data_IF_900593809495
#
_entry.id   IF_900593809495
#
_cell.length_a   1.000
_cell.length_b   1.000
_cell.length_c   1.000
_cell.angle_alpha   90.00
_cell.angle_beta   90.00
_cell.angle_gamma   90.00
#
_symmetry.space_group_name_H-M   'P 1'
#
loop_
_entity.id
_entity.type
_entity.pdbx_description
1 polymer ?
#
# COMPACT_ATOMS: atom_id res chain seq x y z
N UNK A 1 4.84 -6.80 11.25
CA UNK A 1 4.55 -7.84 9.77
C UNK A 1 3.92 -6.76 8.66
N UNK A 2 4.22 -7.27 7.49
CA UNK A 2 3.33 -6.75 6.18
C UNK A 2 1.95 -6.71 6.77
N UNK A 3 1.20 -7.08 7.12
CA UNK A 3 -0.35 -7.19 7.69
C UNK A 3 -0.78 -5.88 8.99
N UNK A 4 0.30 -6.15 9.49
CA UNK A 4 0.40 -5.09 10.37
C UNK A 4 0.43 -3.49 9.67
N UNK A 5 0.80 -2.94 9.01
CA UNK A 5 1.65 -2.02 7.88
C UNK A 5 0.82 -1.62 6.91
N UNK A 6 0.11 -2.56 6.65
CA UNK A 6 -1.33 -2.40 5.43
C UNK A 6 -2.71 -2.09 6.61
N UNK A 7 -3.04 -2.44 7.62
CA UNK A 7 -3.88 -2.28 8.22
C UNK A 7 -4.20 -0.76 9.21
N UNK A 8 -2.31 -0.16 9.35
CA UNK A 8 -2.47 1.54 9.72
C UNK A 8 -2.18 2.48 8.21
N UNK A 9 -2.28 1.28 7.18
CA UNK A 9 -2.45 2.27 5.75
C UNK A 9 -4.23 2.74 5.41
N UNK A 10 -4.61 1.95 6.33
CA UNK A 10 -6.58 2.10 5.83
C UNK A 10 -6.83 0.58 5.45
N UNK A 11 -6.22 -0.31 5.26
CA UNK A 11 -6.69 -1.69 4.67
C UNK A 11 -7.16 -2.88 5.63
N UNK A 12 -8.82 -3.19 5.62
CA UNK A 12 -8.86 -4.59 6.46
C UNK A 12 -8.24 -5.51 6.16
N UNK A 13 -8.48 -6.39 7.41
CA UNK A 13 -7.60 -7.76 7.23
C UNK A 13 -7.61 -8.34 5.74
N UNK A 14 -8.97 -8.42 5.02
CA UNK A 14 -9.34 -9.21 4.07
C UNK A 14 -8.66 -9.09 2.67
N UNK A 15 -8.44 -7.20 2.84
CA UNK A 15 -7.61 -6.32 1.48
C UNK A 15 -6.32 -6.61 1.65
N UNK A 16 -5.87 -6.86 3.23
CA UNK A 16 -4.39 -6.81 3.56
C UNK A 16 -3.98 -8.58 3.04
N UNK A 17 -4.59 -9.77 3.50
CA UNK A 17 -4.36 -11.02 3.03
C UNK A 17 -4.58 -11.08 1.61
N UNK A 18 -5.66 -10.25 0.56
CA UNK A 18 -5.35 -10.24 -1.07
C UNK A 18 -4.19 -9.42 -1.19
N UNK A 19 -3.94 -8.24 -0.82
CA UNK A 19 -2.83 -7.73 -1.04
C UNK A 19 -1.30 -8.90 -1.11
N UNK A 20 -0.79 -9.26 0.12
CA UNK A 20 0.14 -10.11 0.45
C UNK A 20 -0.06 -11.17 -0.51
N UNK A 21 -1.09 -11.99 -0.89
CA UNK A 21 -0.71 -12.53 -1.73
C UNK A 21 -0.61 -12.40 -2.97
N UNK A 22 -1.18 -11.21 -3.77
CA UNK A 22 -0.78 -10.58 -4.93
C UNK A 22 1.24 -10.44 -5.24
N UNK A 23 1.75 -10.30 -3.99
CA UNK A 23 2.91 -9.73 -4.22
C UNK A 23 3.61 -10.75 -3.56
N UNK A 24 2.86 -12.34 -3.22
CA UNK A 24 4.23 -13.30 -2.23
C UNK A 24 4.77 -13.74 -3.28
N UNK A 25 4.78 -13.98 -4.82
CA UNK A 25 5.66 -14.85 -5.23
C UNK A 25 6.62 -13.38 -5.74
N UNK A 26 6.63 -12.40 -5.67
CA UNK A 26 7.38 -11.29 -5.76
C UNK A 26 8.59 -10.79 -4.88
N UNK A 27 8.10 -11.20 -3.89
CA UNK A 27 8.34 -10.60 -2.72
C UNK A 27 9.25 -11.69 -1.98
N UNK A 28 9.62 -13.08 -2.46
CA UNK A 28 10.32 -13.96 -1.99
C UNK A 28 11.59 -14.61 -3.07
N UNK A 29 12.13 -13.54 -4.02
CA UNK A 29 13.28 -13.43 -5.30
C UNK A 29 14.67 -13.20 -4.34
N UNK A 30 14.02 -12.33 -3.00
CA UNK A 30 15.72 -11.77 -2.52
C UNK A 30 15.42 -12.12 -1.05
N UNK A 31 16.47 -11.71 -0.08
CA UNK A 31 16.56 -12.07 1.40
C UNK A 31 16.09 -11.27 1.78
N UNK A 32 16.62 -10.18 1.52
CA UNK A 32 15.86 -8.61 1.74
C UNK A 32 15.09 -7.69 1.06
N UNK A 33 14.25 -7.00 0.93
CA UNK A 33 13.30 -5.77 0.40
C UNK A 33 13.62 -4.65 1.01
N UNK A 34 13.41 -3.44 0.51
CA UNK A 34 13.30 -2.28 0.95
C UNK A 34 11.91 -2.13 0.31
N UNK A 35 11.18 -1.72 1.15
CA UNK A 35 9.92 -1.27 0.81
C UNK A 35 9.07 0.05 1.18
N UNK A 36 8.62 1.11 0.90
CA UNK A 36 8.28 1.75 1.40
C UNK A 36 6.56 2.22 0.92
N UNK A 37 5.49 2.80 0.59
CA UNK A 37 4.33 3.12 0.54
C UNK A 37 3.93 4.40 0.27
N UNK A 38 3.52 5.00 -1.16
CA UNK A 38 2.67 6.11 -1.27
C UNK A 38 0.98 5.92 -1.15
N UNK A 39 0.62 7.14 -0.25
CA UNK A 39 -0.20 7.18 -0.26
C UNK A 39 -1.49 8.10 -1.86
N UNK A 40 -2.74 8.65 -0.95
CA UNK A 40 -3.41 9.50 -2.42
C UNK A 40 -2.84 10.51 -3.18
N UNK A 41 -1.98 11.47 -2.32
CA UNK A 41 -2.50 12.51 -2.56
C UNK A 41 -0.67 12.50 -3.84
N UNK A 42 0.28 11.67 -3.63
CA UNK A 42 1.10 11.00 -4.64
C UNK A 42 0.45 10.59 -5.70
N UNK A 43 -0.40 9.50 -5.72
CA UNK A 43 -0.81 8.72 -6.85
C UNK A 43 -1.81 9.73 -7.58
N UNK A 44 -2.74 10.47 -7.17
CA UNK A 44 -3.17 11.28 -7.52
C UNK A 44 -2.82 12.57 -8.22
N UNK A 45 -1.43 12.58 -8.00
CA UNK A 45 -0.43 13.38 -8.73
C UNK A 45 -0.01 12.66 -9.85
N UNK A 46 -0.02 11.23 -10.15
CA UNK A 46 0.24 10.48 -11.05
C UNK A 46 -0.64 9.57 -12.00
N UNK A 47 -1.63 9.54 -11.30
CA UNK A 47 -2.64 8.61 -11.74
C UNK A 47 -3.79 9.27 -11.83
N UNK A 48 -4.36 10.14 -11.37
CA UNK A 48 -5.91 10.65 -10.80
C UNK A 48 -7.09 9.92 -11.90
N UNK A 49 -7.92 9.67 -10.48
CA UNK A 49 -8.74 9.24 -10.33
C UNK A 49 -10.49 9.50 -10.65
N UNK A 50 -11.47 9.39 -11.25
CA UNK A 50 -12.83 9.65 -11.13
C UNK A 50 -13.46 8.43 -11.48
N UNK A 51 -14.53 8.63 -10.61
CA UNK A 51 -15.37 7.14 -9.76
C UNK A 51 -16.68 8.04 -9.69
N UNK A 52 -18.09 7.05 -10.33
CA UNK A 52 -18.91 7.82 -10.06
C UNK A 52 -20.36 6.32 -9.84
N UNK A 53 -20.63 6.39 -8.72
CA UNK A 53 -21.42 7.77 -7.80
C UNK A 53 -19.82 7.84 -7.29
N UNK A 54 -19.96 8.97 -6.83
CA UNK A 54 -18.59 9.44 -6.01
C UNK A 54 -18.23 8.98 -4.45
N UNK A 55 -17.36 8.02 -4.02
CA UNK A 55 -17.04 7.31 -3.39
C UNK A 55 -16.91 8.64 -1.99
N UNK A 56 -17.41 7.69 -0.84
CA UNK A 56 -17.13 8.84 0.27
C UNK A 56 -15.98 8.97 1.09
N UNK A 57 -15.41 7.88 0.78
CA UNK A 57 -14.28 7.15 1.62
C UNK A 57 -13.18 7.06 0.19
N UNK A 58 -12.05 6.96 -0.16
CA UNK A 58 -11.43 7.08 -0.76
C UNK A 58 -9.90 6.26 -0.21
N UNK A 59 -9.38 5.06 -0.42
CA UNK A 59 -8.54 4.46 0.42
C UNK A 59 -7.52 3.71 -1.01
N UNK A 60 -6.33 4.84 -1.14
CA UNK A 60 -5.18 4.02 -2.46
C UNK A 60 -3.90 3.93 -1.56
N UNK A 61 -3.46 3.22 -1.79
CA UNK A 61 -2.13 2.33 -1.48
C UNK A 61 -1.04 2.23 -2.73
N UNK A 62 0.10 2.62 -3.02
CA UNK A 62 1.21 2.06 -3.84
C UNK A 62 2.14 1.67 -2.76
N UNK A 63 2.47 0.56 -2.81
CA UNK A 63 3.98 -0.26 -2.48
C UNK A 63 4.88 -0.01 -4.00
N UNK A 64 6.26 0.39 -3.29
CA UNK A 64 7.24 0.26 -3.71
C UNK A 64 8.57 -0.06 -3.01
N UNK A 65 8.69 -1.37 -3.47
CA UNK A 65 9.58 -2.19 -3.62
C UNK A 65 10.99 -2.94 -4.27
N UNK A 66 11.81 -2.71 -3.62
CA UNK A 66 13.45 -3.12 -4.41
C UNK A 66 14.06 -4.10 -3.42
N UNK A 67 14.39 -5.19 -4.10
CA UNK A 67 14.90 -6.57 -3.48
C UNK A 67 16.77 -5.83 -3.55
N UNK A 68 17.14 -6.33 -2.23
CA UNK A 68 18.58 -6.02 -1.62
C UNK A 68 19.13 -7.22 -0.92
N UNK A 69 20.64 -7.20 -1.44
CA UNK A 69 21.07 -8.06 -1.52
C UNK A 69 21.99 -8.47 0.16
N UNK A 70 21.65 -7.15 0.97
CA UNK A 70 22.37 -7.29 2.21
C UNK A 70 21.16 -6.80 2.82
N UNK A 71 20.97 -6.83 4.20
CA UNK A 71 20.02 -5.38 5.23
C UNK A 71 20.73 -4.34 4.74
N UNK A 72 19.59 -3.26 5.09
CA UNK A 72 19.97 -2.32 5.07
C UNK A 72 18.97 -1.13 6.03
N UNK A 73 19.36 -0.12 6.94
CA UNK A 73 19.09 0.25 8.27
C UNK A 73 18.23 1.81 6.98
N UNK A 74 17.04 1.45 7.25
CA UNK A 74 16.38 2.90 6.84
C UNK A 74 15.46 3.85 7.53
N UNK A 75 15.56 5.26 7.44
CA UNK A 75 14.14 6.11 8.51
C UNK A 75 12.86 5.37 8.50
N UNK A 76 12.49 5.22 9.56
CA UNK A 76 11.09 4.91 10.09
C UNK A 76 10.14 6.02 9.30
N UNK A 77 9.31 4.23 8.59
CA UNK A 77 7.73 4.62 7.69
C UNK A 77 6.91 5.91 8.99
N UNK A 78 6.49 6.67 8.17
CA UNK A 78 5.97 7.82 8.87
C UNK A 78 4.15 7.70 8.46
N UNK A 79 3.22 7.07 9.15
CA UNK A 79 2.39 6.54 8.75
C UNK A 79 1.05 7.65 8.95
N UNK A 80 0.33 7.79 8.09
CA UNK A 80 -0.59 8.40 7.29
C UNK A 80 -1.62 8.33 8.55
N UNK A 81 -2.94 9.24 8.59
CA UNK A 81 -3.87 9.27 9.34
C UNK A 81 -4.38 8.10 8.40
N UNK A 82 -4.97 7.21 8.99
CA UNK A 82 -6.26 6.38 8.60
C UNK A 82 -7.41 6.75 8.84
N UNK A 83 -7.94 6.39 7.73
CA UNK A 83 -8.94 7.28 7.04
C UNK A 83 -10.16 6.60 8.09
N UNK A 84 -11.49 7.19 8.36
CA UNK A 84 -12.92 6.63 8.30
C UNK A 84 -13.78 6.13 7.48
N UNK A 85 -13.70 5.08 7.16
CA UNK A 85 -14.55 4.29 6.37
C UNK A 85 -16.28 4.36 6.64
N UNK A 86 -16.33 5.22 5.33
CA UNK A 86 -17.92 6.18 5.80
C UNK A 86 -18.38 6.07 4.14
N UNK A 87 -19.90 5.19 4.19
CA UNK A 87 -20.24 5.27 2.91
C UNK A 87 -19.88 4.09 1.95
N UNK A 88 -19.97 4.99 0.44
CA UNK A 88 -19.52 4.15 -0.28
C UNK A 88 -18.07 3.84 -0.53
N UNK A 89 -16.61 3.41 -0.08
CA UNK A 89 -15.52 3.26 0.30
C UNK A 89 -15.47 2.70 -1.01
N UNK A 90 -14.08 3.66 -1.74
CA UNK A 90 -13.46 2.71 -3.21
C UNK A 90 -11.81 2.05 -1.98
N UNK A 91 -11.50 1.25 -2.37
CA UNK A 91 -9.99 1.14 -1.65
C UNK A 91 -9.27 0.47 -3.37
N UNK A 92 -7.92 1.06 -3.49
CA UNK A 92 -6.91 0.99 -4.43
C UNK A 92 -5.69 0.15 -4.23
N UNK A 93 -5.26 -0.58 -4.37
CA UNK A 93 -3.90 -0.62 -3.84
C UNK A 93 -2.73 -1.66 -5.26
N UNK A 94 -1.82 -0.93 -4.84
CA UNK A 94 -0.72 -1.76 -6.23
C UNK A 94 0.28 -1.41 -5.59
N UNK A 95 1.73 -2.23 -6.52
CA UNK A 95 3.18 -2.47 -5.98
C UNK A 95 3.92 -2.48 -7.73
N UNK A 96 4.89 -1.56 -7.53
CA UNK A 96 5.97 -1.11 -8.28
C UNK A 96 7.30 -2.10 -7.88
N UNK A 97 8.18 -2.69 -8.51
CA UNK A 97 9.19 -2.84 -8.58
C UNK A 97 10.22 -2.14 -8.74
N UNK A 98 10.76 -1.53 -7.99
CA UNK A 98 12.01 -0.55 -8.76
C UNK A 98 13.62 -1.09 -8.53
#
# INVERSE_FOLDING_TARGET
MLSEILLKLGLNERESEDFIDAWSDSLDKSPYYFITFHGNDVINFYAPLVVRPKPQTVIRILMEYKPLKYYQEVPSFIYPQIPDRTGFTLVEWGGIER
#
